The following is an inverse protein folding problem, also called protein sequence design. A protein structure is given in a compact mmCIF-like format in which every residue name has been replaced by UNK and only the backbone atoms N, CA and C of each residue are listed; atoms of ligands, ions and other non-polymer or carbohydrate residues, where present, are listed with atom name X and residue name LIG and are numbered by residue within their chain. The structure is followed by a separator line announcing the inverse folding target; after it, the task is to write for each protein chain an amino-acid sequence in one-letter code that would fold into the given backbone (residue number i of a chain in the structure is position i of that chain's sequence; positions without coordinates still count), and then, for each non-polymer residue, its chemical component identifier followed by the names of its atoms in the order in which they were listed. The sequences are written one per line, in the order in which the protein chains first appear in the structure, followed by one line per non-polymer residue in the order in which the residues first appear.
data_IF_533229605535
#
_entry.id   IF_533229605535
#
_cell.length_a   1.000
_cell.length_b   1.000
_cell.length_c   1.000
_cell.angle_alpha   90.00
_cell.angle_beta   90.00
_cell.angle_gamma   90.00
#
_symmetry.space_group_name_H-M   'P 1'
#
loop_
_entity.id
_entity.type
_entity.pdbx_description
1 polymer ?
#
# COMPACT_ATOMS: atom_id res chain seq x y z
N UNK A 1 -33.13 0.37 -14.69
CA UNK A 1 -32.07 -0.60 -13.76
C UNK A 1 -30.82 -0.17 -13.82
N UNK A 2 -30.71 -0.83 -15.46
CA UNK A 2 -29.58 -0.89 -15.35
C UNK A 2 -28.47 0.58 -15.33
N UNK A 3 -29.09 1.47 -15.93
CA UNK A 3 -28.42 2.96 -16.06
C UNK A 3 -28.15 3.21 -14.61
N UNK A 4 -28.64 2.76 -13.76
CA UNK A 4 -28.67 3.65 -12.63
C UNK A 4 -27.73 2.57 -11.95
N UNK A 5 -27.67 1.55 -12.18
CA UNK A 5 -26.30 0.99 -11.78
C UNK A 5 -24.99 1.23 -12.32
N UNK A 6 -25.32 1.66 -13.50
CA UNK A 6 -24.25 2.25 -14.01
C UNK A 6 -23.81 3.42 -13.61
N UNK A 7 -24.82 4.55 -13.36
CA UNK A 7 -24.14 6.02 -12.32
C UNK A 7 -23.80 5.49 -10.93
N UNK A 8 -24.02 4.58 -10.67
CA UNK A 8 -23.96 4.35 -9.12
C UNK A 8 -22.38 4.03 -8.93
N UNK A 9 -21.87 3.15 -9.48
CA UNK A 9 -20.85 2.64 -10.13
C UNK A 9 -19.86 3.99 -10.15
N UNK A 10 -20.04 5.40 -11.05
CA UNK A 10 -19.18 6.10 -11.55
C UNK A 10 -18.92 6.98 -10.44
N UNK A 11 -19.90 7.06 -9.34
CA UNK A 11 -19.80 8.21 -8.30
C UNK A 11 -18.84 8.09 -7.46
N UNK A 12 -18.34 6.29 -7.32
CA UNK A 12 -17.46 6.06 -6.17
C UNK A 12 -15.85 6.04 -6.94
N UNK A 13 -15.75 5.62 -8.30
CA UNK A 13 -14.70 5.46 -9.09
C UNK A 13 -14.13 7.15 -9.05
N UNK A 14 -15.25 7.93 -9.26
CA UNK A 14 -14.73 9.56 -9.33
C UNK A 14 -14.37 9.74 -7.99
N UNK A 15 -15.17 9.72 -6.94
CA UNK A 15 -14.54 9.97 -5.53
C UNK A 15 -13.03 9.34 -5.12
N UNK A 16 -12.99 8.30 -5.48
CA UNK A 16 -11.69 7.20 -5.10
C UNK A 16 -10.99 7.66 -6.28
N UNK A 17 -10.71 7.92 -7.42
CA UNK A 17 -9.58 8.67 -8.10
C UNK A 17 -9.43 9.78 -7.63
N UNK A 18 -10.50 10.81 -7.18
CA UNK A 18 -10.13 12.40 -6.47
C UNK A 18 -8.75 11.82 -5.26
N UNK A 19 -8.75 10.86 -4.79
CA UNK A 19 -8.49 10.42 -3.30
C UNK A 19 -7.36 10.11 -3.99
N UNK A 20 -6.97 9.19 -5.02
CA UNK A 20 -5.78 8.47 -5.43
C UNK A 20 -4.57 9.91 -6.13
N UNK A 21 -5.38 10.79 -6.38
CA UNK A 21 -4.01 11.98 -6.97
C UNK A 21 -3.91 12.66 -5.75
N UNK A 22 -4.50 12.70 -4.80
CA UNK A 22 -3.76 13.61 -2.86
C UNK A 22 -2.49 12.99 -2.50
N UNK A 23 -1.58 13.62 -2.18
CA UNK A 23 -0.80 13.10 -1.51
C UNK A 23 -1.36 13.30 0.09
N UNK A 24 -0.88 12.72 0.68
CA UNK A 24 -1.60 12.00 2.67
C UNK A 24 -1.60 13.58 3.09
N UNK A 25 -0.64 14.54 2.69
CA UNK A 25 -0.29 15.65 3.81
C UNK A 25 -1.62 16.86 3.28
N UNK A 26 -2.46 16.45 2.30
CA UNK A 26 -3.40 17.45 1.68
C UNK A 26 -4.33 17.02 2.68
N UNK A 27 -4.20 17.05 3.85
CA UNK A 27 -5.71 16.54 4.90
C UNK A 27 -6.96 17.27 4.90
N UNK A 28 -6.75 18.58 4.61
CA UNK A 28 -8.10 19.01 4.37
C UNK A 28 -8.53 19.29 2.87
N UNK A 29 -8.09 18.92 1.81
CA UNK A 29 -8.64 18.21 1.07
C UNK A 29 -9.25 16.79 1.08
N UNK A 30 -8.82 15.96 1.53
CA UNK A 30 -9.18 14.56 1.48
C UNK A 30 -9.94 14.76 2.55
N UNK A 31 -10.11 15.26 3.44
CA UNK A 31 -11.09 15.70 4.33
C UNK A 31 -12.70 16.23 4.03
N UNK A 32 -12.29 17.15 2.95
CA UNK A 32 -13.71 17.53 2.14
C UNK A 32 -14.10 16.39 1.18
N UNK A 33 -13.42 15.30 0.47
CA UNK A 33 -13.61 14.57 -0.08
C UNK A 33 -14.38 13.45 0.72
N UNK A 34 -13.80 13.01 1.74
CA UNK A 34 -14.71 12.42 2.81
C UNK A 34 -15.82 12.62 3.16
N UNK A 35 -16.22 14.12 2.76
CA UNK A 35 -17.67 14.43 3.50
C UNK A 35 -18.81 14.35 2.20
N UNK A 36 -18.11 14.40 1.17
CA UNK A 36 -18.76 13.97 -0.42
C UNK A 36 -19.37 12.46 0.05
N UNK A 37 -18.24 11.89 0.48
CA UNK A 37 -18.42 10.18 0.48
C UNK A 37 -19.36 9.85 1.29
N UNK A 38 -19.38 10.84 2.51
CA UNK A 38 -20.42 10.61 3.59
C UNK A 38 -21.82 10.78 3.13
N UNK A 39 -22.08 12.02 2.55
CA UNK A 39 -23.32 12.63 1.52
C UNK A 39 -23.49 11.67 1.00
N UNK A 40 -23.05 10.66 -0.43
CA UNK A 40 -23.36 9.55 -0.81
C UNK A 40 -23.71 8.67 -0.22
N UNK A 41 -23.17 8.07 0.70
CA UNK A 41 -23.48 6.82 1.62
C UNK A 41 -24.89 7.18 2.54
N UNK A 42 -25.25 8.03 2.53
CA UNK A 42 -25.98 8.55 3.34
C UNK A 42 -27.86 8.38 2.47
N UNK A 43 -27.81 7.88 1.44
CA UNK A 43 -28.80 7.61 -0.13
C UNK A 43 -28.08 6.13 -0.09
N UNK A 44 -27.38 5.24 0.06
CA UNK A 44 -26.90 4.11 0.32
C UNK A 44 -26.25 3.03 1.45
N UNK A 45 -26.63 3.29 2.39
CA UNK A 45 -25.50 3.16 3.65
C UNK A 45 -24.69 1.71 3.59
N UNK A 46 -25.03 0.81 2.83
CA UNK A 46 -24.27 0.12 2.53
C UNK A 46 -24.06 -0.59 1.57
N UNK A 47 -24.01 -0.08 0.52
CA UNK A 47 -23.25 0.05 -0.55
C UNK A 47 -21.47 -0.20 -0.88
N UNK A 48 -21.54 -1.42 -1.00
CA UNK A 48 -19.73 -1.76 -0.72
C UNK A 48 -18.22 -0.92 -1.24
N UNK A 49 -18.82 -0.48 -2.60
CA UNK A 49 -17.88 0.56 -3.09
C UNK A 49 -17.21 2.08 -2.33
N UNK A 50 -18.69 2.52 -2.26
CA UNK A 50 -18.63 3.45 -1.10
C UNK A 50 -18.08 3.26 0.53
N UNK A 51 -18.19 2.02 0.91
CA UNK A 51 -17.21 1.76 1.98
C UNK A 51 -15.84 1.53 1.91
N UNK A 52 -15.80 0.89 0.84
CA UNK A 52 -14.64 1.01 0.30
C UNK A 52 -13.53 2.35 -0.21
N UNK A 53 -14.46 3.06 -0.63
CA UNK A 53 -13.54 4.72 -0.99
C UNK A 53 -13.72 4.87 0.26
N UNK A 54 -14.66 5.43 1.46
CA UNK A 54 -14.29 6.05 2.71
C UNK A 54 -13.14 4.81 3.87
N UNK A 55 -12.94 3.88 3.55
CA UNK A 55 -12.30 3.25 4.04
C UNK A 55 -10.56 3.55 3.56
N UNK A 56 -10.11 4.19 2.25
CA UNK A 56 -9.18 4.49 2.07
C UNK A 56 -9.07 6.55 2.39
N UNK A 57 -10.06 6.73 2.46
CA UNK A 57 -10.12 7.98 2.81
C UNK A 57 -9.78 8.01 4.20
N UNK A 58 -9.82 7.02 5.14
CA UNK A 58 -9.67 6.94 6.90
C UNK A 58 -8.37 6.70 6.72
N UNK A 59 -7.60 6.14 5.88
CA UNK A 59 -6.04 5.11 5.60
C UNK A 59 -5.31 6.63 5.82
N UNK A 60 -5.69 7.55 4.46
CA UNK A 60 -5.34 8.90 4.50
C UNK A 60 -4.84 9.36 5.23
N UNK A 61 -6.23 10.11 5.82
CA UNK A 61 -6.11 10.06 7.31
C UNK A 61 -5.56 10.40 8.56
N UNK A 62 -5.02 9.02 8.57
CA UNK A 62 -4.46 8.04 9.52
C UNK A 62 -5.66 7.58 10.73
N UNK A 63 -6.85 7.50 10.58
CA UNK A 63 -7.96 7.32 11.12
C UNK A 63 -7.98 5.71 11.17
N UNK A 64 -6.53 4.96 11.44
CA UNK A 64 -6.63 3.44 11.95
C UNK A 64 -7.81 2.93 12.37
N UNK A 65 -8.28 3.17 13.39
CA UNK A 65 -9.25 2.86 14.19
C UNK A 65 -10.31 2.26 12.87
N UNK A 66 -10.84 3.87 12.68
CA UNK A 66 -12.11 3.69 11.32
C UNK A 66 -12.10 2.81 10.72
N UNK A 67 -10.85 3.04 9.74
CA UNK A 67 -10.80 2.06 8.56
C UNK A 67 -10.87 0.36 8.97
N UNK A 68 -10.24 0.47 10.45
CA UNK A 68 -10.32 -1.10 10.63
C UNK A 68 -11.74 -1.44 10.86
N UNK A 69 -12.27 -0.63 11.26
CA UNK A 69 -13.63 -1.10 11.53
C UNK A 69 -14.98 -0.75 10.65
N UNK A 70 -14.51 -0.02 9.46
CA UNK A 70 -14.87 -0.24 7.52
C UNK A 70 -14.35 -1.40 7.49
N UNK A 71 -13.27 -2.04 7.74
CA UNK A 71 -13.11 -3.44 6.74
C UNK A 71 -13.77 -4.69 7.11
N UNK A 72 -14.04 -4.67 8.37
CA UNK A 72 -14.89 -5.44 9.12
C UNK A 72 -16.50 -5.91 8.71
N UNK A 73 -17.04 -3.93 8.84
CA UNK A 73 -18.34 -4.09 8.28
C UNK A 73 -18.32 -4.41 6.85
N UNK A 74 -16.94 -4.03 5.49
CA UNK A 74 -17.57 -4.79 4.44
C UNK A 74 -17.38 -6.16 4.19
N UNK A 75 -16.93 -7.05 4.79
CA UNK A 75 -16.49 -8.00 5.66
C UNK A 75 -17.71 -8.80 5.54
N UNK A 76 -18.78 -8.17 7.07
CA UNK A 76 -19.81 -8.71 6.99
C UNK A 76 -20.85 -8.45 6.59
N UNK A 77 -20.85 -7.41 5.39
CA UNK A 77 -21.92 -7.35 4.41
C UNK A 77 -21.89 -7.92 3.44
N UNK A 78 -20.37 -8.80 3.00
CA UNK A 78 -20.32 -9.63 2.03
C UNK A 78 -20.63 -9.10 0.77
N UNK A 79 -20.72 -9.91 -0.46
CA UNK A 79 -20.56 -9.83 -2.10
C UNK A 79 -19.81 -9.59 -2.81
N UNK A 80 -20.10 -9.75 -3.96
CA UNK A 80 -19.24 -9.91 -5.24
C UNK A 80 -18.73 -8.26 -5.46
N UNK A 81 -17.72 -8.00 -5.73
CA UNK A 81 -16.96 -6.59 -5.99
C UNK A 81 -16.83 -6.82 -7.55
N UNK A 82 -16.78 -5.62 -8.28
CA UNK A 82 -15.90 -5.09 -9.55
C UNK A 82 -14.73 -5.96 -9.15
N UNK A 83 -13.65 -6.20 -10.04
CA UNK A 83 -11.99 -6.24 -9.97
C UNK A 83 -11.41 -5.14 -9.30
N UNK A 84 -11.97 -3.82 -9.87
CA UNK A 84 -11.19 -2.49 -9.79
C UNK A 84 -10.89 -2.03 -7.77
N UNK A 85 -12.56 -3.03 -7.47
CA UNK A 85 -12.74 -2.12 -6.13
C UNK A 85 -12.18 -3.36 -5.37
N UNK A 86 -12.69 -4.97 -5.80
CA UNK A 86 -12.03 -6.12 -5.00
C UNK A 86 -10.54 -5.60 -4.86
N UNK A 87 -9.39 -5.11 -6.20
CA UNK A 87 -8.35 -4.85 -5.35
C UNK A 87 -7.86 -3.96 -4.69
N UNK A 88 -8.89 -2.72 -4.76
CA UNK A 88 -8.48 -1.39 -3.50
C UNK A 88 -8.57 -1.96 -2.40
N UNK A 89 -9.62 -3.10 -2.06
CA UNK A 89 -9.89 -3.46 -0.68
C UNK A 89 -8.75 -4.28 -0.03
N UNK A 90 -8.18 -5.08 -1.22
CA UNK A 90 -7.46 -5.71 -0.40
C UNK A 90 -5.79 -5.58 -0.35
N UNK A 91 -5.94 -4.24 -1.45
CA UNK A 91 -4.66 -3.48 -1.02
C UNK A 91 -4.82 -2.79 0.15
N UNK A 92 -6.04 -2.25 0.70
CA UNK A 92 -6.40 -1.39 2.07
C UNK A 92 -6.32 -2.18 3.42
N UNK A 93 -7.00 -3.85 3.04
CA UNK A 93 -6.39 -4.70 4.14
C UNK A 93 -5.09 -4.63 4.34
N UNK A 94 -4.20 -4.86 3.24
CA UNK A 94 -3.07 -5.00 3.48
C UNK A 94 -2.07 -3.81 4.29
N UNK A 95 -2.81 -2.77 3.80
CA UNK A 95 -1.99 -1.30 4.50
C UNK A 95 -2.34 -1.43 5.75
N UNK A 96 -3.79 -1.50 6.32
CA UNK A 96 -3.59 -1.96 7.99
C UNK A 96 -3.68 -3.34 8.21
N UNK A 97 -2.74 -3.70 7.96
CA UNK A 97 -1.79 -5.40 8.15
C UNK A 97 -2.80 -6.40 8.26
N UNK A 98 -4.14 -6.46 7.84
CA UNK A 98 -5.45 -6.90 7.56
C UNK A 98 -5.31 -8.42 6.91
N UNK A 99 -3.72 -9.27 7.37
CA UNK A 99 -2.93 -9.96 6.21
C UNK A 99 -3.76 -11.42 5.60
N UNK A 100 -4.80 -11.79 7.09
CA UNK A 100 -5.49 -12.84 7.15
C UNK A 100 -6.71 -12.70 6.09
N UNK A 101 -7.17 -11.91 6.42
CA UNK A 101 -8.45 -11.20 5.13
C UNK A 101 -8.19 -10.91 3.88
N UNK A 102 -6.79 -10.75 3.58
CA UNK A 102 -6.74 -10.29 2.31
C UNK A 102 -5.85 -11.36 1.72
N UNK A 103 -5.47 -12.42 2.41
CA UNK A 103 -5.25 -14.07 2.23
C UNK A 103 -6.41 -14.83 1.56
N UNK A 104 -7.27 -14.57 2.06
CA UNK A 104 -8.35 -15.23 1.80
C UNK A 104 -9.45 -14.83 0.44
N UNK A 105 -8.99 -13.69 0.70
CA UNK A 105 -9.23 -12.85 -1.10
C UNK A 105 -8.77 -13.15 -2.09
N UNK A 106 -7.64 -13.16 -1.79
CA UNK A 106 -6.11 -13.53 -2.53
C UNK A 106 -6.01 -15.06 -3.07
N UNK A 107 -6.58 -15.97 -2.29
CA UNK A 107 -5.86 -17.07 -2.45
C UNK A 107 -6.63 -17.54 -3.64
N UNK A 108 -8.00 -17.23 -3.89
CA UNK A 108 -8.60 -18.24 -5.29
C UNK A 108 -7.91 -17.67 -6.73
N UNK A 109 -7.33 -16.25 -6.60
CA UNK A 109 -6.11 -15.37 -7.42
C UNK A 109 -4.70 -16.05 -7.88
N UNK A 110 -4.27 -16.66 -6.39
CA UNK A 110 -2.95 -17.34 -6.39
C UNK A 110 -3.69 -18.67 -7.48
N UNK A 111 -4.61 -19.35 -7.38
CA UNK A 111 -4.95 -20.57 -8.03
C UNK A 111 -5.18 -20.21 -9.26
N UNK A 112 -5.37 -19.18 -9.86
CA UNK A 112 -5.86 -19.52 -10.85
C UNK A 112 -4.97 -17.98 -11.10
N UNK A 113 -3.40 -17.81 -10.82
CA UNK A 113 -2.93 -16.53 -10.99
C UNK A 113 -2.71 -16.03 -12.87
N UNK A 114 -2.71 -17.19 -13.55
CA UNK A 114 -2.51 -16.76 -14.73
C UNK A 114 -3.84 -15.75 -15.91
N UNK A 115 -4.94 -15.75 -14.76
CA UNK A 115 -6.23 -15.19 -15.78
C UNK A 115 -6.37 -14.01 -14.21
N UNK A 116 -5.72 -13.76 -12.87
CA UNK A 116 -5.65 -12.78 -12.34
C UNK A 116 -4.72 -12.11 -12.16
N UNK A 117 -3.22 -12.05 -12.58
CA UNK A 117 -2.56 -11.20 -12.92
C UNK A 117 -2.27 -9.70 -13.03
N UNK A 118 -2.60 -9.95 -13.97
CA UNK A 118 -2.89 -8.34 -14.87
C UNK A 118 -3.88 -7.09 -14.16
N UNK A 119 -4.72 -7.63 -13.46
CA UNK A 119 -5.73 -7.23 -12.49
C UNK A 119 -5.00 -6.85 -10.88
N UNK A 120 -4.41 -8.05 -10.21
CA UNK A 120 -4.23 -8.15 -8.97
C UNK A 120 -2.56 -7.91 -8.70
N UNK A 121 -1.95 -8.35 -9.83
CA UNK A 121 -0.44 -7.85 -9.30
C UNK A 121 0.63 -7.18 -8.27
N UNK A 122 -0.17 -6.10 -8.44
CA UNK A 122 0.26 -4.88 -7.20
C UNK A 122 -0.25 -5.51 -5.57
N UNK A 123 -1.41 -6.31 -5.76
CA UNK A 123 -1.52 -6.92 -4.10
C UNK A 123 -0.86 -8.32 -4.09
N UNK A 124 -0.57 -8.97 -5.30
CA UNK A 124 -0.25 -9.91 -5.08
C UNK A 124 1.43 -10.26 -4.39
N UNK A 125 2.15 -8.98 -5.28
CA UNK A 125 3.49 -8.65 -4.96
C UNK A 125 3.55 -8.34 -3.52
N UNK A 126 2.56 -7.43 -3.17
CA UNK A 126 2.70 -6.33 -1.85
C UNK A 126 2.47 -7.72 -0.95
N UNK A 127 1.17 -8.64 -0.90
CA UNK A 127 0.99 -10.19 -0.05
C UNK A 127 2.19 -10.82 -0.16
N UNK A 128 2.91 -11.29 -1.22
CA UNK A 128 4.18 -11.79 -1.13
C UNK A 128 5.48 -11.31 -0.51
N UNK A 129 5.99 -10.32 -0.46
CA UNK A 129 6.72 -8.93 0.27
C UNK A 129 6.23 -9.23 2.03
N UNK A 130 4.58 -8.94 2.10
CA UNK A 130 4.76 -8.80 3.51
C UNK A 130 4.32 -9.93 4.13
N UNK A 131 4.58 -11.40 3.59
CA UNK A 131 4.31 -12.91 4.10
C UNK A 131 5.96 -13.55 3.81
N UNK A 132 6.63 -12.73 3.73
CA UNK A 132 7.57 -13.46 2.92
C UNK A 132 7.72 -14.40 2.19
N UNK A 133 6.89 -14.89 1.06
CA UNK A 133 6.31 -15.74 0.47
C UNK A 133 7.29 -15.52 -0.94
N UNK A 134 8.49 -16.37 -0.97
CA UNK A 134 9.21 -16.59 -2.26
C UNK A 134 9.16 -16.92 -3.22
N UNK A 135 8.56 -18.45 -2.47
CA UNK A 135 7.70 -19.08 -3.99
C UNK A 135 6.79 -18.15 -4.46
N UNK A 136 5.91 -17.34 -4.24
CA UNK A 136 5.04 -16.28 -4.55
C UNK A 136 5.49 -15.34 -5.44
N UNK A 137 6.55 -14.72 -4.91
CA UNK A 137 7.46 -13.59 -5.51
C UNK A 137 8.21 -14.18 -7.04
N UNK A 138 8.78 -15.70 -6.79
CA UNK A 138 9.49 -16.14 -8.16
C UNK A 138 8.51 -16.73 -9.24
N UNK A 139 7.34 -17.15 -8.96
CA UNK A 139 6.16 -17.32 -9.83
C UNK A 139 5.78 -15.96 -9.73
N UNK A 140 5.77 -14.60 -9.71
CA UNK A 140 5.17 -13.30 -10.39
C UNK A 140 6.01 -13.05 -11.15
N UNK A 141 7.06 -13.50 -10.79
CA UNK A 141 8.50 -12.77 -11.67
C UNK A 141 8.48 -13.53 -13.00
N UNK A 142 8.15 -14.98 -12.66
CA UNK A 142 8.25 -15.90 -14.48
C UNK A 142 7.33 -15.53 -15.40
N UNK A 143 6.18 -14.29 -15.07
CA UNK A 143 5.20 -13.88 -15.91
C UNK A 143 5.72 -12.74 -17.01
N UNK A 144 5.63 -13.07 -18.52
CA UNK A 144 6.39 -12.39 -19.24
C UNK A 144 5.65 -10.73 -19.35
N UNK A 145 4.75 -10.52 -19.19
CA UNK A 145 4.12 -9.00 -19.43
C UNK A 145 4.14 -8.48 -17.99
N UNK A 146 4.87 -8.69 -16.88
CA UNK A 146 5.25 -7.90 -15.53
C UNK A 146 5.57 -6.32 -16.17
N UNK A 147 5.61 -5.78 -15.53
CA UNK A 147 5.98 -4.44 -15.71
C UNK A 147 7.58 -4.05 -15.34
N UNK A 148 8.07 -3.44 -15.91
CA UNK A 148 9.59 -3.49 -16.14
C UNK A 148 10.61 -2.00 -15.17
N UNK A 149 9.56 -2.84 -13.72
CA UNK A 149 10.13 -1.73 -12.39
C UNK A 149 10.48 -2.69 -11.51
N UNK A 150 9.82 -4.24 -11.50
CA UNK A 150 10.30 -5.30 -10.24
C UNK A 150 10.98 -6.05 -10.41
N UNK A 151 12.33 -6.00 -11.64
CA UNK A 151 13.51 -7.15 -11.87
C UNK A 151 14.25 -7.18 -10.37
N UNK A 152 14.48 -5.79 -10.02
CA UNK A 152 14.99 -5.90 -8.63
C UNK A 152 14.63 -6.85 -7.58
N UNK A 153 12.97 -7.00 -7.35
CA UNK A 153 12.55 -7.80 -6.02
C UNK A 153 13.15 -9.26 -6.60
N UNK A 154 12.75 -9.75 -7.80
CA UNK A 154 13.06 -11.08 -8.31
C UNK A 154 14.59 -11.44 -8.03
N UNK A 155 15.39 -10.56 -8.68
CA UNK A 155 16.56 -10.25 -8.16
C UNK A 155 16.94 -10.73 -7.08
N UNK A 156 16.23 -10.30 -5.95
CA UNK A 156 16.16 -9.99 -4.14
C UNK A 156 15.57 -11.59 -3.84
N UNK A 157 14.46 -12.22 -4.54
CA UNK A 157 14.16 -13.19 -4.01
C UNK A 157 14.85 -14.23 -4.61
N UNK A 158 15.53 -14.21 -5.45
CA UNK A 158 16.94 -15.05 -6.60
C UNK A 158 18.09 -15.57 -5.27
N UNK A 159 18.34 -14.09 -5.12
CA UNK A 159 19.15 -14.32 -3.51
C UNK A 159 18.78 -14.88 -2.13
N UNK A 160 17.58 -14.77 -2.02
CA UNK A 160 17.48 -15.52 -0.80
C UNK A 160 16.88 -16.85 -1.07
N UNK A 161 16.08 -17.34 -1.97
CA UNK A 161 16.44 -18.80 -2.59
C UNK A 161 18.09 -19.24 -2.73
N UNK A 162 18.69 -19.16 -3.44
CA UNK A 162 19.98 -19.66 -3.73
C UNK A 162 20.69 -19.36 -2.81
N UNK A 163 20.48 -18.88 -1.68
CA UNK A 163 21.18 -19.02 -0.04
C UNK A 163 20.48 -20.02 0.86
N UNK A 164 19.60 -20.46 0.32
CA UNK A 164 18.56 -21.23 1.49
C UNK A 164 18.38 -20.71 2.25
N UNK A 165 17.93 -19.21 2.23
CA UNK A 165 17.37 -18.08 3.43
C UNK A 165 15.87 -18.33 3.17
N UNK A 166 14.99 -18.56 2.36
CA UNK A 166 13.66 -17.75 2.71
C UNK A 166 12.83 -18.10 3.72
N UNK A 167 13.40 -19.23 4.62
CA UNK A 167 12.79 -19.26 5.99
C UNK A 167 13.26 -17.73 6.83
N UNK A 168 14.36 -17.43 6.57
CA UNK A 168 14.68 -16.42 7.10
C UNK A 168 14.03 -15.03 6.63
N UNK A 169 13.67 -14.74 5.58
CA UNK A 169 12.94 -13.65 4.82
C UNK A 169 11.57 -13.89 5.51
N UNK A 170 10.61 -14.91 5.40
CA UNK A 170 9.71 -15.01 5.99
C UNK A 170 9.53 -14.53 7.71
N UNK A 171 10.56 -15.36 8.38
CA UNK A 171 10.26 -14.56 9.90
C UNK A 171 10.93 -13.61 10.49
N UNK A 172 11.61 -12.75 9.19
CA UNK A 172 12.11 -11.63 9.56
C UNK A 172 10.43 -10.37 8.92
N UNK A 173 9.91 -11.19 8.22
CA UNK A 173 8.38 -9.81 7.75
C UNK A 173 7.52 -10.28 8.86
N UNK A 174 7.26 -11.88 9.27
CA UNK A 174 6.71 -12.11 10.30
C UNK A 174 7.21 -11.28 12.05
N UNK A 175 8.29 -11.05 11.95
CA UNK A 175 8.85 -9.88 13.04
C UNK A 175 8.32 -8.48 12.92
N UNK A 176 8.61 -8.18 12.05
CA UNK A 176 8.02 -6.79 11.67
C UNK A 176 6.72 -6.70 11.65
N UNK A 177 5.78 -7.60 11.24
CA UNK A 177 4.36 -7.23 11.53
C UNK A 177 4.03 -7.31 13.11
N UNK A 178 4.84 -8.51 13.54
CA UNK A 178 4.24 -8.42 15.04
C UNK A 178 4.34 -7.11 15.56
N UNK A 179 5.97 -6.10 15.43
CA UNK A 179 6.01 -5.33 16.07
C UNK A 179 5.34 -3.92 15.44
N UNK A 180 4.52 -3.95 14.54
CA UNK A 180 3.99 -2.89 13.71
C UNK A 180 2.58 -2.93 13.12
N UNK A 181 2.24 -3.89 13.21
CA UNK A 181 0.45 -3.90 12.56
C UNK A 181 -0.40 -3.58 13.54
N UNK A 182 -0.31 -3.01 14.91
CA UNK A 182 -1.18 -2.31 16.14
C UNK A 182 -0.74 -0.87 15.54
N UNK A 183 0.05 -0.05 14.76
CA UNK A 183 0.12 1.06 14.49
C UNK A 183 -0.01 1.38 12.69
N UNK A 184 0.28 0.73 12.55
CA UNK A 184 0.10 0.38 11.07
C UNK A 184 -1.12 1.18 10.78
N UNK A 185 -0.76 1.91 9.47
CA UNK A 185 -1.91 2.67 8.53
C UNK A 185 -2.03 2.25 6.85
N UNK A 186 -0.71 2.41 6.42
CA UNK A 186 -0.20 1.79 5.41
C UNK A 186 1.41 0.95 5.49
N UNK A 187 1.36 -0.26 4.35
CA UNK A 187 2.81 -0.57 4.44
C UNK A 187 3.07 -0.56 2.97
N UNK A 188 4.11 -0.02 2.68
CA UNK A 188 4.72 -0.02 1.37
C UNK A 188 6.21 -1.01 0.97
N UNK A 189 6.69 -0.66 0.30
CA UNK A 189 7.88 -1.13 0.00
C UNK A 189 8.56 -0.17 -1.13
N UNK A 190 9.98 -0.34 -1.31
CA UNK A 190 10.98 0.51 -2.19
C UNK A 190 12.42 -0.32 -2.58
N UNK A 191 12.65 -0.75 -3.91
CA UNK A 191 13.43 -1.46 -4.94
C UNK A 191 14.51 -0.72 -4.84
N UNK A 192 16.14 -1.07 -4.80
CA UNK A 192 16.85 -0.16 -5.11
C UNK A 192 17.94 -1.48 -5.35
N UNK A 193 18.63 -1.13 -7.06
CA UNK A 193 19.65 -1.66 -7.21
C UNK A 193 20.85 -0.48 -7.57
N UNK A 194 21.01 0.35 -6.58
CA UNK A 194 21.81 1.41 -6.98
C UNK A 194 23.58 1.38 -7.04
N UNK A 195 23.82 -0.08 -6.32
CA UNK A 195 25.00 -0.79 -5.77
C UNK A 195 25.35 -1.90 -6.45
N UNK A 196 24.39 -2.30 -7.49
CA UNK A 196 24.61 -3.49 -8.09
C UNK A 196 24.25 -4.77 -7.62
N UNK A 197 23.28 -4.56 -6.54
CA UNK A 197 23.24 -5.32 -5.72
C UNK A 197 21.38 -5.01 -4.83
N UNK A 198 20.21 -6.34 -5.29
CA UNK A 198 19.09 -5.82 -5.38
C UNK A 198 18.71 -5.43 -3.70
N UNK A 199 18.52 -4.40 -3.40
CA UNK A 199 17.90 -4.14 -2.04
C UNK A 199 16.33 -3.88 -2.10
N UNK A 200 15.43 -3.93 -0.65
CA UNK A 200 14.19 -4.33 -0.48
C UNK A 200 14.30 -3.16 0.98
N UNK A 201 13.74 -2.49 1.00
CA UNK A 201 13.11 -1.30 1.72
C UNK A 201 11.13 -1.47 2.31
N UNK A 202 11.37 -1.96 3.56
CA UNK A 202 10.22 -1.98 3.70
C UNK A 202 9.47 -0.46 4.98
N UNK A 203 8.58 0.37 4.19
CA UNK A 203 7.97 1.53 4.67
C UNK A 203 7.11 1.23 5.42
N UNK A 204 6.93 1.89 6.53
CA UNK A 204 6.35 1.57 7.36
C UNK A 204 5.17 2.87 8.15
N UNK A 205 4.13 3.42 7.48
CA UNK A 205 3.53 4.28 7.68
C UNK A 205 2.40 4.45 8.66
N UNK A 206 2.81 5.14 10.07
CA UNK A 206 1.95 5.14 11.07
C UNK A 206 1.58 6.67 11.51
N UNK A 207 0.46 6.94 11.97
CA UNK A 207 -0.19 8.05 12.35
C UNK A 207 0.40 8.39 13.56
N UNK A 208 1.58 8.77 14.05
CA UNK A 208 2.37 9.42 14.98
C UNK A 208 3.22 9.90 14.56
N UNK A 209 3.94 10.52 15.68
CA UNK A 209 5.20 12.15 15.82
C UNK A 209 6.81 10.96 15.08
N UNK A 210 7.55 11.79 15.17
CA UNK A 210 9.03 11.76 14.26
C UNK A 210 10.00 10.66 15.75
N UNK A 211 9.47 11.41 16.23
CA UNK A 211 10.03 10.22 17.78
C UNK A 211 9.58 9.11 17.97
N UNK A 212 8.23 8.47 18.05
CA UNK A 212 7.68 7.79 17.85
C UNK A 212 8.04 6.68 16.61
N UNK A 213 7.95 7.24 15.56
CA UNK A 213 8.00 6.66 14.08
C UNK A 213 9.90 5.85 14.33
N UNK A 214 10.88 7.14 14.73
CA UNK A 214 12.07 6.54 14.82
C UNK A 214 12.31 5.97 15.89
N UNK A 215 12.03 5.75 17.03
CA UNK A 215 12.11 4.21 18.38
C UNK A 215 11.11 3.26 17.85
N UNK A 216 10.56 3.54 17.22
CA UNK A 216 9.64 2.34 16.72
C UNK A 216 10.46 1.60 15.14
N UNK A 217 11.17 2.14 14.51
CA UNK A 217 12.67 1.55 13.26
C UNK A 217 13.55 1.29 14.14
N UNK A 218 14.61 2.14 15.32
CA UNK A 218 15.44 1.37 15.50
C UNK A 218 15.03 -0.12 16.77
N UNK A 219 13.48 -0.35 16.99
CA UNK A 219 13.51 -1.38 17.93
C UNK A 219 13.08 -2.69 16.69
N UNK A 220 12.42 -2.05 15.83
CA UNK A 220 12.58 -3.05 14.50
C UNK A 220 13.27 -4.05 14.28
N UNK A 221 14.56 -2.57 13.69
CA UNK A 221 16.12 -2.96 13.42
C UNK A 221 17.13 -3.76 14.03
N UNK A 222 16.29 -3.11 15.97
CA UNK A 222 17.41 -4.33 16.48
C UNK A 222 17.06 -5.79 16.74
N UNK A 223 15.81 -6.11 16.42
CA UNK A 223 15.47 -7.17 16.36
C UNK A 223 15.55 -8.16 15.22
N UNK A 224 15.94 -7.56 14.22
CA UNK A 224 16.02 -8.17 12.88
C UNK A 224 17.51 -8.44 12.97
N UNK A 225 18.70 -7.68 13.62
CA UNK A 225 19.97 -7.56 13.59
C UNK A 225 19.99 -9.13 14.61
N UNK A 226 18.96 -9.21 15.90
CA UNK A 226 19.03 -10.10 16.97
C UNK A 226 18.82 -11.62 16.50
N UNK A 227 18.22 -11.84 15.50
CA UNK A 227 17.31 -12.74 14.70
C UNK A 227 18.30 -13.33 14.22
N UNK A 228 19.31 -12.45 13.09
CA UNK A 228 20.14 -13.04 12.29
C UNK A 228 21.67 -13.56 13.38
N UNK A 229 21.84 -13.03 14.64
CA UNK A 229 22.48 -13.34 15.10
C UNK A 229 22.42 -14.73 16.21
N UNK A 230 20.69 -15.11 16.28
CA UNK A 230 20.48 -15.96 16.86
C UNK A 230 20.46 -17.29 16.36
N UNK A 231 20.20 -16.94 14.47
CA UNK A 231 20.38 -17.99 13.54
C UNK A 231 21.77 -18.68 13.61
N UNK A 232 22.84 -17.59 13.75
CA UNK A 232 23.79 -18.06 14.14
C UNK A 232 24.47 -17.80 12.15
N UNK A 233 23.62 -16.72 11.47
CA UNK A 233 23.77 -16.09 10.10
C UNK A 233 24.58 -14.55 10.03
N UNK A 234 25.34 -14.69 9.14
CA UNK A 234 25.55 -12.97 8.45
C UNK A 234 24.23 -12.40 7.96
N UNK A 235 24.05 -11.24 8.26
CA UNK A 235 22.68 -10.73 7.52
C UNK A 235 23.44 -10.26 5.77
N UNK A 236 22.23 -9.98 5.04
CA UNK A 236 22.59 -9.79 3.52
C UNK A 236 22.72 -8.68 3.13
N UNK A 237 22.39 -7.59 4.39
CA UNK A 237 22.60 -6.29 4.23
C UNK A 237 21.79 -5.71 2.82
N UNK A 238 20.65 -6.50 2.25
CA UNK A 238 19.53 -5.96 1.30
C UNK A 238 18.15 -5.61 1.79
N UNK A 239 18.07 -5.91 3.34
CA UNK A 239 16.61 -5.40 3.44
C UNK A 239 16.86 -4.71 4.89
N UNK A 240 16.06 -3.47 4.49
CA UNK A 240 15.45 -2.29 5.49
C UNK A 240 14.22 -2.03 5.85
N UNK A 241 14.11 -1.30 7.11
CA UNK A 241 12.94 -0.99 7.49
C UNK A 241 13.18 0.74 7.71
N UNK A 242 12.19 1.44 7.18
CA UNK A 242 11.87 2.76 7.74
C UNK A 242 10.12 2.67 8.48
N UNK A 243 10.53 3.91 9.55
CA UNK A 243 8.70 3.85 9.76
C UNK A 243 8.74 5.66 9.51
N UNK A 244 7.60 6.26 9.06
CA UNK A 244 7.41 7.45 8.60
C UNK A 244 6.16 7.41 9.43
N UNK A 245 5.61 8.91 9.45
CA UNK A 245 4.43 9.65 9.41
C UNK A 245 3.31 9.01 8.35
N UNK A 246 2.59 8.72 8.57
CA UNK A 246 1.32 8.39 7.07
C UNK A 246 1.27 9.89 6.34
N UNK A 247 1.05 11.16 6.93
CA UNK A 247 1.23 12.54 5.97
C UNK A 247 1.98 12.36 4.63
N UNK A 248 3.60 11.36 5.27
CA UNK A 248 4.72 11.29 4.25
C UNK A 248 4.34 10.34 3.02
N UNK A 249 3.29 9.84 2.88
CA UNK A 249 2.71 8.90 2.00
C UNK A 249 3.00 9.54 0.84
N UNK A 250 3.16 8.76 -0.35
CA UNK A 250 3.04 9.43 -1.69
C UNK A 250 1.63 9.44 -2.45
N UNK A 251 1.12 9.91 -3.60
CA UNK A 251 -0.34 9.51 -3.86
C UNK A 251 -0.29 8.35 -4.15
N UNK A 252 -1.59 7.94 -4.60
CA UNK A 252 -1.32 6.17 -5.38
C UNK A 252 -1.51 6.03 -7.06
N UNK A 253 -1.47 7.40 -7.23
CA UNK A 253 -0.88 8.10 -8.81
C UNK A 253 -0.08 8.93 -8.93
N UNK A 254 0.94 8.57 -9.18
CA UNK A 254 2.48 9.21 -9.25
C UNK A 254 2.26 9.94 -10.88
N UNK A 255 1.57 9.61 -11.25
CA UNK A 255 1.81 10.61 -12.92
C UNK A 255 1.38 12.16 -12.80
N UNK A 256 0.68 12.21 -11.17
CA UNK A 256 1.05 13.65 -10.78
C UNK A 256 2.26 14.10 -10.57
N UNK A 257 2.99 14.24 -11.76
CA UNK A 257 4.74 15.04 -11.41
C UNK A 257 3.75 16.39 -11.28
N UNK A 258 4.54 17.41 -10.04
CA UNK A 258 4.51 18.49 -9.55
C UNK A 258 3.66 19.12 -10.56
N UNK A 259 2.53 19.47 -10.21
CA UNK A 259 2.26 20.84 -10.76
C UNK A 259 2.93 22.12 -10.15
N UNK A 260 4.09 22.12 -10.11
CA UNK A 260 4.59 23.21 -9.57
C UNK A 260 4.10 24.47 -9.44
N UNK A 261 4.20 24.93 -7.86
CA UNK A 261 3.79 26.12 -7.40
C UNK A 261 4.59 27.19 -8.60
N UNK A 262 2.94 27.57 -9.23
CA UNK A 262 2.77 29.03 -9.84
C UNK A 262 2.78 29.62 -8.89
N UNK A 263 3.46 30.35 -7.80
CA UNK A 263 3.47 31.57 -7.13
C UNK A 263 3.23 32.36 -8.09
N UNK A 264 2.28 33.50 -7.93
CA UNK A 264 2.26 34.54 -9.11
C UNK A 264 3.74 35.54 -8.87
N UNK A 265 4.50 35.04 -10.10
CA UNK A 265 5.98 35.65 -10.15
C UNK A 265 4.98 37.27 -10.48
N UNK A 266 4.92 38.13 -9.54
CA UNK A 266 5.03 39.27 -9.58
C UNK A 266 6.22 40.09 -10.62
N UNK A 267 5.62 40.33 -11.44
CA UNK A 267 6.80 41.18 -11.86
C UNK A 267 6.23 42.23 -13.05
N UNK A 268 6.28 43.70 -12.50
CA UNK A 268 5.65 45.24 -12.59
C UNK A 268 5.53 45.10 -14.14
N UNK A 269 4.46 45.77 -14.34
CA UNK A 269 4.44 46.00 -15.96
C UNK A 269 5.59 47.76 -16.26
N UNK A 270 6.30 47.28 -16.00
CA UNK A 270 7.28 48.57 -16.25
C UNK A 270 8.34 48.79 -16.62
N UNK A 271 8.87 47.28 -17.79
CA UNK A 271 9.84 46.76 -18.04
C UNK A 271 9.98 46.45 -19.66
N UNK A 272 9.12 46.97 -20.77
CA UNK A 272 8.77 47.01 -21.81
C UNK A 272 8.48 48.47 -22.64
N UNK A 273 9.25 49.39 -22.34
CA UNK A 273 9.52 50.35 -23.55
C UNK A 273 9.01 50.17 -24.96
N UNK A 274 8.14 49.75 -25.47
CA UNK A 274 7.86 49.86 -27.13
C UNK A 274 6.37 50.63 -27.29
#
# INVERSE_FOLDING_TARGET
MENQLQNGNRVWEDLLSELFRLNYEQQSRITAVEQKIYAALNKAPQQLEGLITLMFAHIMLGNRSKAKSMAHKIWEIGGSLAPFFEQVYIQNLLNLGLIDMAKILLSPRIEQLKDNIVFFYPSLVKYAVMTGDIPLLEQLGAFADVTAGDEVLYDFADLYESGNRREHFKNIQKLILEHSREYLSSYEYELYDDRGFPELQIVLYVNYDNQFCSKMQQNITAKINAFWRSCGQEPLNNLSVIVENIRLHPSWDDSVESDELILPSGDSADNWGL
#
